data_IF_808405082129
#
_entry.id   IF_808405082129
#
_cell.length_a   1.000
_cell.length_b   1.000
_cell.length_c   1.000
_cell.angle_alpha   90.00
_cell.angle_beta   90.00
_cell.angle_gamma   90.00
#
_symmetry.space_group_name_H-M   'P 1'
#
loop_
_entity.id
_entity.type
_entity.pdbx_description
1 polymer ?
#
# COMPACT_ATOMS: atom_id res chain seq x y z
N UNK A 1 0.86 23.15 -60.80
CA UNK A 1 -0.25 22.35 -59.85
C UNK A 1 0.25 21.01 -59.03
N UNK A 2 1.60 21.20 -57.75
CA UNK A 2 2.22 20.09 -57.08
C UNK A 2 1.76 19.76 -56.15
N UNK A 3 0.97 18.70 -55.93
CA UNK A 3 0.31 18.20 -54.70
C UNK A 3 1.05 18.29 -53.55
N UNK A 4 1.15 18.93 -52.21
CA UNK A 4 2.05 18.83 -51.03
C UNK A 4 1.56 17.87 -50.14
N UNK A 5 1.71 16.75 -50.02
CA UNK A 5 1.91 15.66 -49.14
C UNK A 5 2.14 15.99 -48.03
N UNK A 6 0.68 16.38 -46.77
CA UNK A 6 1.18 16.74 -45.39
C UNK A 6 0.76 15.91 -45.16
N UNK A 7 2.35 14.53 -44.85
CA UNK A 7 2.37 13.48 -44.12
C UNK A 7 2.06 14.21 -42.51
N UNK A 8 0.91 13.93 -42.02
CA UNK A 8 0.80 13.84 -40.33
C UNK A 8 2.08 12.91 -40.25
N UNK A 9 2.92 13.50 -39.26
CA UNK A 9 3.56 12.91 -38.11
C UNK A 9 2.75 12.16 -36.98
N UNK A 10 2.53 11.23 -37.17
CA UNK A 10 2.08 10.73 -35.38
C UNK A 10 2.96 10.65 -34.66
N UNK A 11 2.43 11.53 -33.43
CA UNK A 11 3.34 11.69 -32.37
C UNK A 11 3.14 10.65 -31.47
N UNK A 12 4.47 9.37 -31.99
CA UNK A 12 4.93 7.94 -31.25
C UNK A 12 5.35 8.73 -29.96
N UNK A 13 4.72 8.32 -29.14
CA UNK A 13 5.06 8.07 -27.90
C UNK A 13 4.20 7.89 -26.42
N UNK A 14 2.59 7.16 -26.80
CA UNK A 14 2.38 7.36 -25.72
C UNK A 14 1.08 5.67 -26.15
N UNK A 15 0.95 4.54 -25.14
CA UNK A 15 0.09 4.00 -25.50
C UNK A 15 -1.31 3.95 -24.99
N UNK A 16 -2.38 4.29 -26.00
CA UNK A 16 -3.87 4.53 -25.78
C UNK A 16 -4.50 3.77 -24.90
N UNK A 17 -5.31 4.02 -23.95
CA UNK A 17 -6.21 4.06 -22.96
C UNK A 17 -6.71 2.71 -22.91
N UNK A 18 -7.27 2.38 -23.57
CA UNK A 18 -8.12 1.77 -23.98
C UNK A 18 -7.12 0.27 -24.33
N UNK A 19 -5.77 0.65 -25.06
CA UNK A 19 -4.72 -1.08 -25.24
C UNK A 19 -4.10 -1.27 -24.29
N UNK A 20 -4.26 -0.25 -22.92
CA UNK A 20 -3.23 -0.91 -21.63
C UNK A 20 -4.08 -1.39 -20.68
N UNK A 21 -5.61 -1.07 -20.50
CA UNK A 21 -6.53 -1.50 -20.19
C UNK A 21 -6.99 -2.99 -20.71
N UNK A 22 -6.72 -3.24 -22.25
CA UNK A 22 -6.81 -5.05 -22.80
C UNK A 22 -5.40 -5.59 -22.31
N UNK A 23 -4.39 -5.32 -22.30
CA UNK A 23 -3.09 -5.90 -22.01
C UNK A 23 -3.42 -6.15 -20.22
N UNK A 24 -3.86 -5.49 -19.48
CA UNK A 24 -3.96 -5.50 -18.17
C UNK A 24 -5.38 -6.93 -18.33
N UNK A 25 -6.03 -6.37 -18.65
CA UNK A 25 -7.39 -7.64 -18.49
C UNK A 25 -6.54 -9.22 -18.96
N UNK A 26 -5.62 -9.35 -20.34
CA UNK A 26 -5.14 -10.34 -20.39
C UNK A 26 -4.19 -10.78 -19.33
N UNK A 27 -3.34 -9.69 -19.17
CA UNK A 27 -2.62 -10.23 -18.02
C UNK A 27 -3.26 -10.88 -16.52
N UNK A 28 -4.23 -10.20 -16.19
CA UNK A 28 -4.94 -10.69 -15.19
C UNK A 28 -5.73 -12.08 -14.70
N UNK A 29 -6.22 -12.49 -16.28
CA UNK A 29 -6.13 -13.73 -16.47
C UNK A 29 -5.58 -14.75 -16.47
N UNK A 30 -4.38 -14.32 -16.95
CA UNK A 30 -2.97 -14.99 -16.91
C UNK A 30 -2.15 -15.98 -15.72
N UNK A 31 -2.43 -14.32 -14.82
CA UNK A 31 -1.43 -14.61 -13.62
C UNK A 31 -2.42 -14.21 -12.60
N UNK A 32 -3.46 -14.86 -12.67
CA UNK A 32 -4.11 -14.61 -10.75
C UNK A 32 -4.62 -15.70 -9.89
N UNK A 33 -3.61 -15.27 -8.85
CA UNK A 33 -3.48 -16.77 -8.22
C UNK A 33 -5.10 -16.83 -7.28
N UNK A 34 -5.38 -17.77 -7.14
CA UNK A 34 -6.58 -18.05 -5.93
C UNK A 34 -6.09 -18.09 -4.60
N UNK A 35 -5.84 -16.86 -3.50
CA UNK A 35 -5.66 -17.62 -2.42
C UNK A 35 -5.94 -18.18 -1.25
N UNK A 36 -7.36 -18.24 -1.58
CA UNK A 36 -8.19 -19.94 -1.06
C UNK A 36 -7.73 -20.79 -1.18
N UNK A 37 -6.85 -21.23 -2.46
CA UNK A 37 -6.39 -22.94 -2.69
C UNK A 37 -4.34 -22.97 -2.90
N UNK A 38 -4.03 -21.34 -3.03
CA UNK A 38 -2.61 -21.25 -2.41
C UNK A 38 -2.20 -21.16 -1.38
N UNK A 39 -2.69 -20.32 -0.43
CA UNK A 39 -1.83 -20.09 0.67
C UNK A 39 -2.63 -21.72 1.49
N UNK A 40 -1.69 -22.11 2.65
CA UNK A 40 -1.98 -23.22 3.68
C UNK A 40 -2.62 -22.64 4.38
N UNK A 41 -3.78 -22.71 4.25
CA UNK A 41 -4.27 -22.56 5.92
C UNK A 41 -4.75 -23.34 6.82
N UNK A 42 -4.66 -24.27 6.34
CA UNK A 42 -5.42 -25.81 7.03
C UNK A 42 -3.94 -26.60 8.28
N UNK A 43 -2.82 -25.98 7.91
CA UNK A 43 -1.53 -26.08 8.77
C UNK A 43 -1.68 -25.46 10.23
N UNK A 44 -1.81 -25.82 11.39
CA UNK A 44 -1.57 -24.54 12.32
C UNK A 44 -0.43 -23.55 12.68
N UNK A 45 -0.98 -22.42 13.44
CA UNK A 45 0.04 -21.56 13.28
C UNK A 45 1.44 -21.87 14.37
N UNK A 46 2.79 -22.38 13.38
CA UNK A 46 4.01 -22.69 14.18
C UNK A 46 4.47 -21.08 14.58
N UNK A 47 4.06 -21.16 16.39
CA UNK A 47 4.83 -19.64 16.76
C UNK A 47 6.19 -19.50 16.94
N UNK A 48 7.02 -20.31 16.39
CA UNK A 48 8.40 -20.53 16.93
C UNK A 48 8.76 -19.60 15.16
N UNK A 49 8.23 -19.05 14.31
CA UNK A 49 8.29 -18.34 13.31
C UNK A 49 8.02 -16.37 13.72
N UNK A 50 8.38 -16.05 13.10
CA UNK A 50 7.96 -14.78 13.41
C UNK A 50 6.52 -13.78 11.89
N UNK A 51 6.19 -13.03 12.55
CA UNK A 51 4.92 -12.64 11.49
C UNK A 51 5.55 -11.81 10.52
N UNK A 52 6.59 -11.13 10.98
CA UNK A 52 7.42 -10.32 9.67
C UNK A 52 9.25 -10.70 9.93
N UNK A 53 9.32 -9.99 8.76
CA UNK A 53 10.87 -9.35 9.04
C UNK A 53 11.74 -9.17 10.46
N UNK A 54 12.20 -9.60 11.60
CA UNK A 54 12.48 -8.90 12.83
C UNK A 54 13.50 -7.47 12.89
N UNK A 55 13.68 -7.34 11.53
CA UNK A 55 14.17 -5.92 11.17
C UNK A 55 13.03 -4.77 11.04
N UNK A 56 12.08 -5.45 10.51
CA UNK A 56 10.81 -4.41 9.90
C UNK A 56 10.46 -3.71 11.49
N UNK A 57 10.16 -4.92 12.54
CA UNK A 57 9.31 -4.89 13.80
C UNK A 57 9.66 -3.34 14.74
N UNK A 58 8.67 -2.50 15.31
CA UNK A 58 8.92 -1.17 15.29
C UNK A 58 9.96 -0.83 16.56
N UNK A 59 10.69 -2.07 17.43
CA UNK A 59 10.85 -2.21 18.66
C UNK A 59 12.34 -2.58 17.82
N UNK A 60 12.85 -3.14 16.85
CA UNK A 60 14.07 -3.75 16.62
C UNK A 60 15.17 -2.63 17.02
N UNK A 61 16.00 -3.29 17.56
CA UNK A 61 17.64 -2.27 17.64
C UNK A 61 17.09 -1.64 18.80
N UNK A 62 15.86 -1.58 19.94
CA UNK A 62 15.72 -0.50 20.87
C UNK A 62 16.10 -1.63 22.32
N UNK A 63 16.57 -0.45 23.19
CA UNK A 63 17.34 -1.38 24.52
C UNK A 63 15.69 -2.17 25.01
N UNK A 64 14.53 -1.71 24.86
CA UNK A 64 13.34 -3.21 25.08
C UNK A 64 13.24 -4.19 24.08
N UNK A 65 13.73 -4.32 22.97
CA UNK A 65 13.95 -5.30 21.86
C UNK A 65 15.04 -6.51 22.26
N UNK A 66 16.02 -5.75 22.95
CA UNK A 66 17.27 -6.68 23.38
C UNK A 66 16.99 -7.02 24.52
N UNK A 67 15.93 -7.12 25.26
CA UNK A 67 15.70 -7.65 26.54
C UNK A 67 14.16 -8.99 26.17
N UNK A 68 13.43 -8.20 25.28
CA UNK A 68 12.67 -9.37 24.99
C UNK A 68 13.00 -10.67 24.66
N UNK A 69 12.80 -11.74 25.15
CA UNK A 69 12.59 -12.87 24.74
C UNK A 69 12.46 -13.31 22.99
N UNK A 70 13.16 -14.28 23.09
CA UNK A 70 12.74 -14.77 21.74
C UNK A 70 11.45 -15.17 21.09
N UNK A 71 10.53 -15.61 22.06
CA UNK A 71 8.98 -15.65 21.88
C UNK A 71 8.54 -14.41 21.93
N UNK A 72 8.39 -13.60 22.40
CA UNK A 72 7.85 -12.12 22.76
C UNK A 72 8.08 -11.33 21.59
N UNK A 73 9.42 -11.37 20.90
CA UNK A 73 10.06 -11.06 19.42
C UNK A 73 9.25 -11.11 18.28
N UNK A 74 8.69 -12.97 18.72
CA UNK A 74 7.89 -13.16 17.36
C UNK A 74 6.64 -13.19 17.78
N UNK A 75 5.74 -13.30 18.80
CA UNK A 75 4.51 -12.77 18.83
C UNK A 75 4.39 -11.09 18.42
N UNK A 76 5.51 -10.54 18.63
CA UNK A 76 5.38 -8.86 18.57
C UNK A 76 4.73 -8.59 16.94
N UNK A 77 6.17 -9.29 16.01
CA UNK A 77 5.91 -9.09 14.87
C UNK A 77 4.74 -9.62 13.89
N UNK A 78 4.38 -11.13 14.74
CA UNK A 78 3.04 -11.49 14.42
C UNK A 78 1.99 -10.65 14.91
N UNK A 79 1.53 -9.96 15.86
CA UNK A 79 0.50 -8.93 16.02
C UNK A 79 0.98 -7.64 14.91
N UNK A 80 2.23 -7.21 14.99
CA UNK A 80 2.84 -6.38 13.64
C UNK A 80 2.05 -6.18 12.73
N UNK A 81 2.37 -7.84 12.01
CA UNK A 81 1.85 -8.19 10.79
C UNK A 81 0.78 -8.42 10.08
N UNK A 82 -0.10 -8.62 11.39
CA UNK A 82 -1.89 -8.70 11.44
C UNK A 82 -2.33 -6.81 11.64
N UNK A 83 -1.48 -6.61 11.94
CA UNK A 83 -1.61 -4.77 11.72
C UNK A 83 -1.79 -4.14 10.55
N UNK A 84 -0.44 -4.28 9.59
CA UNK A 84 -0.55 -3.90 8.58
C UNK A 84 -1.52 -5.11 7.85
N UNK A 85 -1.49 -5.85 7.96
CA UNK A 85 -2.64 -6.49 7.02
C UNK A 85 -4.07 -5.61 7.19
N UNK A 86 -4.24 -5.58 8.39
CA UNK A 86 -5.33 -5.02 8.47
C UNK A 86 -5.71 -3.44 7.93
N UNK A 87 -4.48 -2.78 8.13
CA UNK A 87 -4.37 -1.59 7.51
C UNK A 87 -5.09 -1.22 6.58
N UNK A 88 -3.84 -2.78 5.75
CA UNK A 88 -4.39 -2.58 3.94
C UNK A 88 -5.63 -2.65 3.71
N UNK A 89 -6.43 -3.81 4.40
CA UNK A 89 -7.88 -3.85 4.35
C UNK A 89 -8.61 -2.52 4.11
N UNK A 90 -8.17 -1.79 5.28
CA UNK A 90 -8.65 -0.77 5.74
C UNK A 90 -8.98 0.23 4.43
N UNK A 91 -7.64 0.51 3.91
CA UNK A 91 -7.36 1.24 2.77
C UNK A 91 -7.69 0.83 1.61
N UNK A 92 -7.37 -0.51 1.31
CA UNK A 92 -8.47 -0.74 0.01
C UNK A 92 -10.50 -0.99 -0.07
N UNK A 93 -10.39 -0.82 1.25
CA UNK A 93 -12.35 -0.22 1.21
C UNK A 93 -12.66 1.20 0.75
N UNK A 94 -11.74 2.09 0.96
CA UNK A 94 -11.38 3.17 0.70
C UNK A 94 -10.95 3.20 -0.86
N UNK A 95 -9.99 2.49 -1.61
CA UNK A 95 -9.64 2.28 -2.89
C UNK A 95 -10.98 2.07 -3.98
N UNK A 96 -11.40 0.79 -3.07
CA UNK A 96 -12.76 0.38 -3.85
C UNK A 96 -13.75 0.81 -4.29
N UNK A 97 -14.29 2.05 -3.32
CA UNK A 97 -15.27 2.97 -3.24
C UNK A 97 -15.06 3.73 -3.84
N UNK A 98 -13.52 4.62 -4.08
CA UNK A 98 -13.52 5.58 -5.04
C UNK A 98 -13.44 5.16 -6.59
N UNK A 99 -13.17 3.98 -6.60
CA UNK A 99 -13.39 3.47 -7.90
C UNK A 99 -14.62 2.91 -8.18
N UNK A 100 -15.32 2.43 -7.33
CA UNK A 100 -16.86 3.06 -8.06
C UNK A 100 -17.45 3.58 -8.13
N UNK A 101 -17.08 5.01 -7.43
CA UNK A 101 -17.65 6.06 -7.96
C UNK A 101 -17.43 6.94 -8.93
N UNK A 102 -15.68 6.11 -9.69
CA UNK A 102 -15.63 6.98 -10.86
C UNK A 102 -16.05 6.36 -12.27
N UNK A 103 -16.75 5.14 -12.08
CA UNK A 103 -17.38 4.16 -13.40
C UNK A 103 -18.42 4.26 -13.00
N UNK A 104 -19.13 4.50 -11.73
CA UNK A 104 -20.91 4.00 -11.91
C UNK A 104 -21.69 4.33 -13.16
N UNK A 105 -21.86 4.98 -13.73
CA UNK A 105 -22.59 5.28 -14.67
C UNK A 105 -21.49 5.61 -16.29
N UNK A 106 -20.07 4.83 -16.33
CA UNK A 106 -19.72 4.80 -17.91
C UNK A 106 -19.95 3.70 -18.09
N UNK A 107 -19.35 3.43 -20.17
CA UNK A 107 -20.23 2.86 -20.61
C UNK A 107 -19.37 1.24 -20.26
N UNK A 108 -20.06 0.34 -19.86
CA UNK A 108 -19.65 -1.08 -19.34
C UNK A 108 -18.79 -2.05 -20.78
N UNK A 109 -19.49 -1.22 -21.77
CA UNK A 109 -18.11 -2.07 -23.43
C UNK A 109 -17.03 -1.33 -23.04
N UNK A 110 -16.56 -0.34 -22.70
CA UNK A 110 -15.04 0.32 -22.29
C UNK A 110 -14.51 -0.75 -21.54
N UNK A 111 -13.17 -0.99 -22.25
CA UNK A 111 -12.33 -1.84 -21.58
C UNK A 111 -11.30 -1.36 -20.18
N UNK A 112 -11.63 -0.23 -20.11
CA UNK A 112 -11.14 0.50 -18.85
C UNK A 112 -12.21 0.45 -17.59
N UNK A 113 -13.70 0.54 -18.41
CA UNK A 113 -14.96 0.05 -17.05
C UNK A 113 -14.41 -1.44 -16.50
N UNK A 114 -14.43 -2.49 -17.57
CA UNK A 114 -14.01 -3.73 -17.41
C UNK A 114 -12.66 -4.42 -16.36
N UNK A 115 -11.58 -3.37 -16.36
CA UNK A 115 -10.02 -3.29 -16.18
C UNK A 115 -11.01 -3.20 -14.58
N UNK A 116 -11.29 -1.51 -14.33
CA UNK A 116 -12.05 -1.29 -13.41
C UNK A 116 -12.23 -2.46 -12.33
N UNK A 117 -13.07 -3.05 -12.67
CA UNK A 117 -14.09 -3.96 -11.64
C UNK A 117 -13.43 -5.31 -11.56
N UNK A 118 -12.39 -5.52 -12.53
CA UNK A 118 -11.48 -6.38 -12.27
C UNK A 118 -11.06 -6.41 -10.87
N UNK A 119 -10.24 -5.03 -11.06
CA UNK A 119 -9.65 -4.50 -9.98
C UNK A 119 -10.42 -4.48 -8.58
N UNK A 120 -11.25 -3.98 -8.62
CA UNK A 120 -12.18 -4.06 -7.42
C UNK A 120 -12.08 -5.45 -6.78
N UNK A 121 -12.58 -6.35 -8.12
CA UNK A 121 -12.62 -8.34 -7.49
C UNK A 121 -11.40 -8.84 -6.94
N UNK A 122 -10.35 -8.15 -7.44
CA UNK A 122 -9.00 -8.47 -6.79
C UNK A 122 -8.62 -7.74 -5.67
N UNK A 123 -9.14 -6.90 -5.43
CA UNK A 123 -8.95 -6.20 -3.67
C UNK A 123 -9.70 -6.78 -3.28
N UNK A 124 -10.91 -7.50 -3.76
CA UNK A 124 -11.75 -7.87 -2.72
C UNK A 124 -11.13 -9.49 -2.07
N UNK A 125 -10.72 -10.41 -3.17
CA UNK A 125 -9.70 -11.29 -3.05
C UNK A 125 -8.41 -11.03 -1.80
N UNK A 126 -7.38 -10.08 -2.40
CA UNK A 126 -6.43 -9.33 -1.47
C UNK A 126 -7.56 -9.26 0.40
N UNK A 127 -8.05 -8.55 0.15
CA UNK A 127 -8.93 -8.14 1.63
C UNK A 127 -9.26 -8.80 2.39
N UNK A 128 -9.99 -10.70 1.66
CA UNK A 128 -10.37 -12.17 2.71
C UNK A 128 -9.06 -12.60 3.01
N UNK A 129 -8.08 -12.82 1.85
CA UNK A 129 -6.69 -13.58 1.99
C UNK A 129 -6.14 -12.63 3.52
N UNK A 130 -5.72 -11.38 3.65
CA UNK A 130 -5.24 -10.63 4.87
C UNK A 130 -5.83 -10.84 6.05
N UNK A 131 -7.03 -11.04 6.05
CA UNK A 131 -8.87 -11.02 6.60
C UNK A 131 -8.34 -12.25 7.47
N UNK A 132 -8.20 -13.16 6.82
CA UNK A 132 -7.80 -14.69 7.05
C UNK A 132 -6.38 -15.23 7.51
N UNK A 133 -5.55 -14.46 7.09
CA UNK A 133 -4.16 -14.41 7.29
C UNK A 133 -4.24 -13.87 8.71
N UNK A 134 -4.59 -12.96 9.26
CA UNK A 134 -4.39 -11.81 10.30
C UNK A 134 -5.66 -13.06 11.33
N UNK A 135 -6.15 -13.51 11.07
CA UNK A 135 -7.18 -14.13 11.98
C UNK A 135 -6.12 -15.59 12.15
N UNK A 136 -5.57 -15.88 11.18
CA UNK A 136 -4.58 -17.26 11.38
C UNK A 136 -3.36 -16.65 12.63
N UNK A 137 -2.96 -15.70 12.46
CA UNK A 137 -2.07 -15.03 13.22
C UNK A 137 -2.59 -15.11 14.98
N UNK A 138 -3.66 -15.41 14.85
CA UNK A 138 -4.51 -15.03 16.33
C UNK A 138 -4.67 -13.44 16.78
N UNK A 139 -4.51 -12.88 15.84
CA UNK A 139 -4.97 -11.12 15.91
C UNK A 139 -6.18 -10.93 16.30
N UNK A 140 -6.47 -9.93 17.25
CA UNK A 140 -7.56 -9.36 17.37
C UNK A 140 -7.91 -8.07 15.83
N UNK A 141 -9.29 -7.85 15.84
CA UNK A 141 -9.12 -7.03 15.21
C UNK A 141 -8.95 -5.26 14.90
N UNK A 142 -7.71 -4.85 14.41
CA UNK A 142 -6.83 -4.15 14.47
C UNK A 142 -7.56 -2.94 13.91
N UNK A 143 -7.83 -1.74 14.42
CA UNK A 143 -8.64 -0.77 13.44
C UNK A 143 -7.75 0.43 13.34
N UNK A 144 -7.36 1.15 12.55
CA UNK A 144 -7.75 2.47 12.39
C UNK A 144 -7.54 3.86 13.54
N UNK A 145 -7.21 4.66 14.21
CA UNK A 145 -7.63 5.57 15.13
C UNK A 145 -8.58 5.98 14.40
N UNK A 146 -9.37 6.41 15.43
CA UNK A 146 -10.88 7.22 15.07
C UNK A 146 -10.55 8.53 13.91
N UNK A 147 -9.59 9.37 14.26
CA UNK A 147 -9.46 10.75 13.10
C UNK A 147 -9.26 10.16 11.78
N UNK A 148 -8.46 8.85 11.51
CA UNK A 148 -8.06 8.34 10.28
C UNK A 148 -8.83 7.80 10.18
N UNK A 149 -9.89 7.04 10.58
CA UNK A 149 -11.30 6.56 10.06
C UNK A 149 -11.84 8.10 9.73
N UNK A 150 -11.82 8.91 10.20
CA UNK A 150 -13.16 10.55 9.64
C UNK A 150 -12.42 11.01 8.45
N UNK A 151 -10.68 10.87 8.07
CA UNK A 151 -10.15 10.89 7.09
C UNK A 151 -10.74 10.67 6.14
N UNK A 152 -10.14 8.92 6.22
CA UNK A 152 -11.11 8.50 4.96
C UNK A 152 -12.20 8.57 4.69
N UNK A 153 -12.90 8.60 5.70
CA UNK A 153 -14.25 8.59 5.03
C UNK A 153 -14.57 9.77 4.38
N UNK A 154 -13.64 10.92 4.59
CA UNK A 154 -13.77 12.03 4.03
C UNK A 154 -13.36 12.34 2.67
N UNK A 155 -12.22 11.42 2.68
CA UNK A 155 -11.31 11.39 1.46
C UNK A 155 -11.91 10.43 0.43
N UNK A 156 -12.10 9.82 0.55
CA UNK A 156 -13.25 8.66 0.04
C UNK A 156 -14.34 8.94 -0.66
N UNK A 157 -15.21 10.08 -0.14
CA UNK A 157 -16.30 10.24 -0.67
C UNK A 157 -15.88 12.04 -1.57
N UNK A 158 -14.63 12.54 -1.24
CA UNK A 158 -14.45 13.96 -2.10
C UNK A 158 -13.36 13.99 -2.68
N UNK A 159 -12.19 13.08 -2.95
CA UNK A 159 -11.44 12.54 -3.65
C UNK A 159 -11.06 12.73 -4.96
N UNK A 160 -10.96 12.82 -6.31
CA UNK A 160 -11.49 12.48 -7.56
C UNK A 160 -9.96 12.84 -8.26
N UNK A 161 -9.64 12.15 -9.21
CA UNK A 161 -9.08 12.29 -10.41
C UNK A 161 -7.56 11.86 -9.88
N UNK A 162 -6.08 12.45 -10.00
CA UNK A 162 -5.16 12.37 -9.98
C UNK A 162 -4.54 11.91 -7.80
N UNK A 163 -5.14 13.12 -7.27
CA UNK A 163 -5.27 13.36 -6.18
C UNK A 163 -5.40 11.32 -5.55
N UNK A 164 -6.35 10.51 -5.84
CA UNK A 164 -6.85 9.33 -5.53
C UNK A 164 -5.69 9.02 -6.35
N UNK A 165 -5.55 8.79 -7.12
CA UNK A 165 -4.45 7.33 -7.70
C UNK A 165 -2.84 7.92 -7.10
N UNK A 166 -2.65 9.00 -6.95
CA UNK A 166 -1.03 9.26 -6.06
C UNK A 166 -1.23 8.92 -4.56
N UNK A 167 -2.41 8.86 -4.02
CA UNK A 167 -2.79 8.60 -2.64
C UNK A 167 -2.71 7.33 -2.32
N UNK A 168 -3.58 6.42 -3.74
CA UNK A 168 -2.89 4.96 -3.45
C UNK A 168 -1.80 4.71 -3.84
N UNK A 169 -0.72 5.15 -4.96
CA UNK A 169 0.33 4.56 -5.17
C UNK A 169 1.18 4.71 -3.92
N UNK A 170 1.04 6.10 -3.25
CA UNK A 170 1.76 5.88 -1.57
C UNK A 170 1.58 4.80 -0.65
N UNK A 171 0.00 3.77 -0.39
CA UNK A 171 -0.20 3.34 0.60
C UNK A 171 0.07 1.59 0.03
N UNK A 172 -0.31 1.25 -1.24
CA UNK A 172 0.95 0.08 -2.35
C UNK A 172 2.63 0.30 -1.99
N UNK A 173 2.88 1.08 -2.53
CA UNK A 173 4.84 1.14 -2.28
C UNK A 173 5.16 0.79 -1.17
N UNK A 174 4.66 1.12 0.06
CA UNK A 174 4.67 1.26 1.50
C UNK A 174 4.76 -0.01 1.67
N UNK A 175 3.57 -0.82 1.20
CA UNK A 175 3.54 -2.05 1.58
C UNK A 175 3.95 -2.56 1.01
N UNK A 176 4.37 -2.73 -0.51
CA UNK A 176 4.97 -3.40 -1.49
C UNK A 176 6.42 -3.86 -1.03
N UNK A 177 6.97 -2.87 -0.35
CA UNK A 177 8.22 -2.66 0.48
C UNK A 177 8.30 -3.55 1.39
N UNK A 178 7.61 -3.61 2.51
CA UNK A 178 7.78 -4.53 3.37
C UNK A 178 7.43 -5.85 3.02
N UNK A 179 6.09 -6.30 2.31
CA UNK A 179 6.30 -7.14 1.72
C UNK A 179 7.13 -8.24 0.92
N UNK A 180 8.04 -7.59 0.17
CA UNK A 180 9.08 -7.82 -0.64
C UNK A 180 10.06 -8.72 0.43
N UNK A 181 10.26 -8.00 1.49
CA UNK A 181 11.46 -8.55 2.23
C UNK A 181 10.76 -9.26 2.93
N UNK A 182 9.61 -9.20 3.64
CA UNK A 182 8.96 -11.00 4.35
C UNK A 182 8.72 -11.87 3.66
N UNK A 183 8.51 -11.75 2.65
CA UNK A 183 8.03 -12.97 1.38
C UNK A 183 9.51 -14.12 1.13
N UNK A 184 11.00 -12.88 1.06
CA UNK A 184 12.05 -13.66 1.06
C UNK A 184 12.59 -14.20 2.77
N UNK A 185 12.55 -13.72 3.35
CA UNK A 185 12.55 -14.26 4.89
C UNK A 185 12.61 -15.87 5.32
N UNK A 186 13.46 -17.02 5.61
CA UNK A 186 12.65 -18.09 6.17
C UNK A 186 12.59 -17.69 7.39
N UNK A 187 12.63 -16.55 8.29
CA UNK A 187 12.25 -16.47 9.53
C UNK A 187 10.63 -16.03 9.96
N UNK A 188 10.13 -15.53 8.77
CA UNK A 188 9.05 -15.44 8.69
C UNK A 188 7.91 -16.98 8.41
N UNK A 189 6.57 -16.98 9.24
CA UNK A 189 6.01 -17.76 8.90
C UNK A 189 5.35 -18.24 7.63
N UNK A 190 5.22 -19.13 6.92
CA UNK A 190 5.21 -19.66 5.57
C UNK A 190 4.20 -19.28 4.98
N UNK A 191 2.92 -19.80 5.57
CA UNK A 191 1.72 -18.92 5.23
C UNK A 191 1.84 -17.14 4.77
N UNK A 192 2.29 -16.13 5.68
CA UNK A 192 2.51 -15.02 5.59
C UNK A 192 3.70 -14.86 4.29
N UNK A 193 4.71 -15.79 4.02
CA UNK A 193 5.42 -15.41 2.89
C UNK A 193 4.52 -15.54 1.51
N UNK A 194 3.27 -16.42 1.46
CA UNK A 194 2.39 -16.82 0.51
C UNK A 194 2.14 -15.80 0.38
N UNK A 195 1.23 -15.29 1.27
CA UNK A 195 -0.01 -14.10 1.17
C UNK A 195 0.97 -12.95 0.26
N UNK A 196 2.17 -12.66 1.23
CA UNK A 196 3.27 -11.64 0.36
C UNK A 196 3.49 -11.58 -1.10
N UNK A 197 3.98 -12.80 -1.52
CA UNK A 197 4.39 -13.30 -2.48
C UNK A 197 3.13 -13.06 -3.69
N UNK A 198 2.04 -13.35 -3.38
CA UNK A 198 0.71 -13.43 -4.22
C UNK A 198 0.58 -11.76 -4.59
N UNK A 199 0.00 -11.02 -3.20
CA UNK A 199 0.17 -9.59 -3.33
C UNK A 199 1.17 -8.96 -3.93
N UNK A 200 2.39 -9.07 -3.75
CA UNK A 200 3.59 -8.55 -4.86
C UNK A 200 3.53 -8.49 -5.94
N UNK A 201 3.26 -10.08 -6.66
CA UNK A 201 3.12 -10.21 -7.85
C UNK A 201 1.82 -9.61 -8.71
N UNK A 202 0.56 -9.37 -7.68
CA UNK A 202 -0.27 -9.46 -8.28
C UNK A 202 -0.28 -7.52 -8.42
N UNK A 203 0.09 -6.72 -7.11
CA UNK A 203 0.03 -5.13 -6.89
C UNK A 203 0.96 -4.80 -8.02
N UNK A 204 1.94 -5.90 -8.57
CA UNK A 204 3.20 -5.08 -9.65
C UNK A 204 2.49 -4.64 -10.90
N UNK A 205 1.27 -5.02 -11.03
CA UNK A 205 0.58 -4.42 -12.10
C UNK A 205 0.29 -3.07 -12.43
N UNK A 206 -0.53 -2.72 -10.67
CA UNK A 206 -1.55 -2.04 -10.22
C UNK A 206 -0.44 -1.04 -9.94
N UNK A 207 0.49 -1.29 -9.24
CA UNK A 207 1.23 0.01 -9.55
C UNK A 207 2.02 0.53 -10.56
N UNK A 208 1.98 -0.03 -11.55
CA UNK A 208 2.50 0.79 -13.03
C UNK A 208 1.23 1.54 -13.36
N UNK A 209 -0.26 0.81 -13.63
CA UNK A 209 -0.83 2.11 -13.85
C UNK A 209 -1.11 3.32 -13.49
N UNK A 210 -1.33 2.83 -11.68
CA UNK A 210 -1.44 4.64 -10.69
C UNK A 210 0.03 5.01 -11.26
N UNK A 211 0.66 4.85 -11.57
CA UNK A 211 1.91 5.76 -11.65
C UNK A 211 1.96 6.62 -13.29
N UNK A 212 1.78 5.91 -14.06
CA UNK A 212 1.34 6.19 -15.57
C UNK A 212 0.17 7.38 -15.26
N UNK A 213 -1.20 6.87 -15.07
CA UNK A 213 -2.08 7.60 -14.36
C UNK A 213 -1.90 9.25 -13.91
N UNK A 214 -1.09 8.48 -12.30
CA UNK A 214 -0.42 9.78 -11.66
C UNK A 214 0.11 10.68 -12.81
N UNK A 215 1.08 10.60 -13.96
CA UNK A 215 1.63 11.31 -14.23
C UNK A 215 0.98 12.44 -15.64
N UNK A 216 0.23 11.53 -16.14
CA UNK A 216 -0.84 11.74 -17.32
C UNK A 216 -2.07 12.98 -16.43
N UNK A 217 -2.59 12.88 -15.62
CA UNK A 217 -3.44 13.45 -15.00
C UNK A 217 -2.74 14.93 -14.53
N UNK A 218 -1.21 15.02 -14.06
CA UNK A 218 -1.12 15.91 -13.65
C UNK A 218 0.14 16.80 -14.96
N UNK A 219 -0.04 16.01 -16.30
CA UNK A 219 0.05 17.03 -17.33
C UNK A 219 -0.57 17.95 -17.34
N UNK A 220 -0.06 19.20 -18.07
CA UNK A 220 -0.64 20.70 -18.05
C UNK A 220 -1.24 21.22 -16.97
N UNK A 221 -0.87 20.41 -15.42
CA UNK A 221 -1.52 20.92 -14.03
C UNK A 221 -0.90 22.19 -13.80
N UNK A 222 -1.62 23.19 -13.61
CA UNK A 222 -1.14 24.58 -13.05
C UNK A 222 -0.35 24.82 -11.30
N UNK A 223 0.20 25.70 -10.91
CA UNK A 223 0.79 25.50 -9.98
C UNK A 223 0.10 25.03 -8.55
N UNK A 224 -1.05 25.81 -8.67
CA UNK A 224 -1.94 25.75 -7.38
C UNK A 224 -2.98 24.36 -7.41
N UNK A 225 -3.56 23.67 -8.41
CA UNK A 225 -3.17 22.26 -8.42
C UNK A 225 -2.39 21.35 -8.18
N UNK A 226 -0.83 21.42 -8.59
CA UNK A 226 -0.03 20.73 -8.32
C UNK A 226 0.02 20.71 -6.53
N UNK A 227 0.11 22.05 -5.75
CA UNK A 227 0.13 22.44 -4.64
C UNK A 227 -0.59 22.09 -3.65
N UNK A 228 -2.10 21.68 -4.35
CA UNK A 228 -3.45 21.12 -3.36
C UNK A 228 -3.13 19.52 -3.74
N UNK A 229 -2.70 18.93 -4.63
CA UNK A 229 -2.27 17.30 -5.01
C UNK A 229 -1.51 17.26 -3.54
N UNK A 230 -0.10 17.93 -3.61
CA UNK A 230 1.31 17.64 -3.23
C UNK A 230 0.87 17.54 -1.63
N UNK A 231 -0.01 18.30 -0.94
CA UNK A 231 -0.83 18.25 0.15
C UNK A 231 -1.41 17.29 0.44
N UNK A 232 -2.67 17.27 -0.43
CA UNK A 232 -3.51 16.10 -0.12
C UNK A 232 -2.87 14.87 -0.39
N UNK A 233 -2.19 14.44 -1.19
CA UNK A 233 -0.96 13.25 -0.93
C UNK A 233 -0.47 12.91 0.41
N UNK A 234 0.19 13.91 0.53
CA UNK A 234 1.10 13.94 2.08
C UNK A 234 0.66 13.65 2.79
N UNK A 235 -0.73 14.54 3.49
CA UNK A 235 -1.06 13.98 4.38
C UNK A 235 -2.02 12.62 4.81
N UNK A 236 -2.12 12.21 3.65
CA UNK A 236 -2.41 11.00 3.16
C UNK A 236 -1.39 9.66 3.68
N UNK A 237 -0.54 9.87 3.26
CA UNK A 237 1.00 9.29 3.35
C UNK A 237 1.44 9.19 4.61
N UNK A 238 1.10 10.36 5.71
CA UNK A 238 1.21 10.06 7.08
C UNK A 238 -0.12 9.72 7.56
N UNK A 239 -1.40 9.95 7.38
CA UNK A 239 -1.76 8.77 7.76
C UNK A 239 -2.17 7.05 7.65
N UNK A 240 -1.65 7.14 6.29
CA UNK A 240 -1.88 5.64 6.24
C UNK A 240 -0.29 5.22 7.22
N UNK A 241 0.86 5.81 6.99
CA UNK A 241 2.15 5.13 7.19
C UNK A 241 2.40 5.29 9.14
N UNK A 242 1.58 6.03 9.54
CA UNK A 242 1.01 5.87 11.02
C UNK A 242 -0.19 5.46 11.19
N UNK A 243 -0.30 4.42 10.38
CA UNK A 243 -1.62 3.80 11.24
C UNK A 243 -1.48 2.59 10.74
N UNK A 244 -0.38 2.31 10.11
CA UNK A 244 0.29 0.28 10.09
C UNK A 244 0.79 -0.29 10.94
N UNK A 245 1.17 0.17 12.28
CA UNK A 245 1.09 -0.71 13.80
C UNK A 245 -0.09 0.23 14.38
N UNK A 246 -0.97 -0.36 14.83
CA UNK A 246 -1.35 -0.01 15.89
C UNK A 246 -1.30 -0.10 17.56
N UNK A 247 -1.07 0.81 18.09
CA UNK A 247 -0.23 0.87 19.46
C UNK A 247 -0.72 -0.79 20.58
N UNK A 248 -2.23 -1.37 20.02
CA UNK A 248 -2.61 -2.30 21.05
C UNK A 248 -1.49 -3.67 20.57
N UNK A 249 -0.80 -3.78 19.49
CA UNK A 249 0.04 -4.72 19.08
C UNK A 249 1.23 -4.88 20.30
N UNK A 250 1.63 -4.13 21.08
CA UNK A 250 2.42 -3.94 21.94
C UNK A 250 1.67 -5.47 23.26
N UNK A 251 0.38 -4.52 23.56
CA UNK A 251 -0.08 -5.43 24.89
C UNK A 251 -1.01 -6.84 24.41
N UNK A 252 -1.44 -6.79 23.15
CA UNK A 252 -1.78 -7.94 22.62
C UNK A 252 -0.78 -9.42 22.51
N UNK A 253 0.99 -7.92 22.23
CA UNK A 253 1.72 -9.25 22.62
C UNK A 253 2.54 -9.59 23.99
N UNK A 254 1.94 -9.56 24.62
CA UNK A 254 1.95 -9.47 26.39
C UNK A 254 2.99 -8.32 26.98
N UNK A 255 3.32 -7.16 26.04
CA UNK A 255 4.61 -6.29 26.17
C UNK A 255 3.79 -5.05 27.08
N UNK A 256 4.18 -4.16 27.77
CA UNK A 256 4.42 -3.06 28.66
C UNK A 256 4.23 -1.74 27.18
N UNK A 257 2.86 -1.61 27.06
CA UNK A 257 2.44 -0.91 25.59
C UNK A 257 3.14 0.37 26.06
N UNK A 258 3.13 0.88 27.56
CA UNK A 258 3.71 2.46 27.18
C UNK A 258 4.80 2.60 27.26
N UNK A 259 5.85 1.84 27.46
CA UNK A 259 7.20 1.63 27.13
C UNK A 259 7.20 1.01 26.00
N UNK A 260 6.79 0.57 25.00
CA UNK A 260 6.95 0.13 23.70
C UNK A 260 6.91 1.28 22.47
N UNK A 261 5.67 1.53 22.85
CA UNK A 261 5.10 2.90 22.63
C UNK A 261 6.44 4.06 22.42
N UNK A 262 6.71 4.68 23.79
CA UNK A 262 7.77 5.38 23.56
C UNK A 262 9.32 5.30 23.05
N UNK A 263 9.55 3.73 22.89
CA UNK A 263 10.69 3.16 22.27
C UNK A 263 10.47 3.32 20.61
N UNK A 264 9.46 2.78 20.59
CA UNK A 264 8.83 2.27 19.06
C UNK A 264 8.82 4.36 18.23
N UNK A 265 8.29 4.99 18.97
CA UNK A 265 8.38 6.40 18.14
C UNK A 265 10.15 7.02 18.84
N UNK A 266 10.85 6.29 18.89
CA UNK A 266 12.32 6.93 19.18
C UNK A 266 13.10 6.48 18.37
N UNK A 267 12.45 5.25 17.88
CA UNK A 267 13.62 4.27 17.25
C UNK A 267 13.86 4.56 16.07
N UNK A 268 15.45 5.21 15.82
CA UNK A 268 15.84 5.77 14.61
C UNK A 268 16.56 4.86 13.51
N UNK A 269 16.47 3.15 13.91
CA UNK A 269 16.63 2.28 12.99
C UNK A 269 14.98 1.70 12.42
N UNK A 270 14.07 1.74 13.17
CA UNK A 270 12.77 1.72 12.42
C UNK A 270 12.19 3.00 10.87
N UNK A 271 12.72 4.12 11.84
CA UNK A 271 12.60 5.40 10.55
C UNK A 271 13.47 5.55 9.58
N UNK A 272 14.85 5.01 10.25
CA UNK A 272 16.10 4.82 8.87
C UNK A 272 15.29 4.11 8.04
N UNK A 273 14.81 3.20 8.31
CA UNK A 273 14.75 1.37 7.11
C UNK A 273 13.46 2.26 6.27
N UNK A 274 12.19 2.74 6.96
CA UNK A 274 11.22 3.47 5.95
C UNK A 274 12.08 4.38 5.02
N UNK A 275 12.88 4.86 5.49
CA UNK A 275 12.87 6.37 4.52
C UNK A 275 13.83 5.43 3.54
N UNK A 276 14.90 4.39 3.81
CA UNK A 276 15.44 3.92 2.54
C UNK A 276 14.93 3.05 1.80
N UNK A 277 14.01 2.20 2.26
CA UNK A 277 13.00 1.43 1.52
C UNK A 277 11.73 2.50 0.87
N UNK A 278 11.80 3.20 1.51
CA UNK A 278 10.35 4.61 0.37
C UNK A 278 11.68 5.39 -0.35
N UNK A 279 12.34 5.61 -0.48
CA UNK A 279 13.07 6.56 -1.58
C UNK A 279 12.75 6.17 -2.84
N UNK A 280 12.42 5.45 -3.67
CA UNK A 280 11.97 4.85 -5.09
C UNK A 280 10.29 5.82 -4.89
N UNK A 281 9.86 5.40 -3.87
CA UNK A 281 8.32 6.21 -4.26
C UNK A 281 8.53 7.89 -3.90
N UNK A 282 9.27 8.51 -3.56
CA UNK A 282 9.58 9.79 -2.91
C UNK A 282 10.33 10.19 -3.62
N UNK A 283 11.05 9.59 -4.37
CA UNK A 283 11.71 9.65 -6.13
C UNK A 283 10.54 10.25 -7.13
N UNK A 284 9.77 9.54 -7.27
CA UNK A 284 8.58 9.59 -7.98
C UNK A 284 8.00 10.87 -8.16
N UNK A 285 8.06 11.16 -6.56
CA UNK A 285 6.59 11.37 -6.01
C UNK A 285 7.29 12.84 -6.63
N UNK A 286 8.89 13.20 -6.54
CA UNK A 286 9.33 14.17 -6.72
C UNK A 286 9.35 14.59 -8.11
N UNK A 287 9.36 13.71 -8.91
CA UNK A 287 9.46 13.89 -10.52
C UNK A 287 8.03 14.28 -11.19
N UNK A 288 6.87 14.04 -10.65
CA UNK A 288 5.42 14.47 -10.53
C UNK A 288 5.08 15.82 -10.09
N UNK A 289 5.84 16.39 -9.57
CA UNK A 289 5.80 17.49 -8.56
C UNK A 289 5.63 17.80 -7.52
N UNK A 290 5.15 17.11 -6.40
CA UNK A 290 4.37 16.13 -5.68
C UNK A 290 4.73 16.81 -4.07
N UNK A 291 6.17 17.04 -4.43
CA UNK A 291 7.26 17.46 -3.17
C UNK A 291 7.41 19.01 -3.09
N UNK A 292 6.11 19.15 -2.44
CA UNK A 292 6.42 21.20 -2.57
C UNK A 292 6.90 21.51 -0.85
N UNK A 293 6.82 22.42 -0.54
CA UNK A 293 7.93 22.69 1.03
C UNK A 293 6.76 22.69 2.24
N UNK A 294 5.76 21.99 1.71
CA UNK A 294 3.87 22.10 2.49
C UNK A 294 4.23 20.73 2.56
N UNK A 295 4.42 19.89 1.31
CA UNK A 295 4.27 18.19 1.40
C UNK A 295 5.32 17.67 2.32
N UNK A 296 6.68 18.19 1.90
CA UNK A 296 7.82 17.69 2.96
C UNK A 296 7.85 17.81 4.62
N UNK A 297 6.40 18.57 5.19
CA UNK A 297 6.61 18.63 6.64
C UNK A 297 5.92 17.00 7.25
N UNK A 298 4.89 16.71 6.10
CA UNK A 298 4.54 15.49 6.36
C UNK A 298 5.10 14.64 6.20
N UNK A 299 6.22 14.45 4.64
CA UNK A 299 7.08 13.28 4.82
C UNK A 299 7.78 13.28 5.61
N UNK A 300 8.48 14.13 6.05
CA UNK A 300 8.96 14.31 7.70
C UNK A 300 8.23 13.41 8.23
N UNK A 301 7.33 13.84 8.99
CA UNK A 301 7.10 13.57 10.58
C UNK A 301 6.21 11.86 10.10
N UNK A 302 6.08 11.65 8.83
CA UNK A 302 6.03 10.10 8.92
C UNK A 302 7.40 9.37 8.54
N UNK A 303 8.63 10.17 8.43
CA UNK A 303 9.83 9.29 8.25
C UNK A 303 10.18 8.74 6.71
N UNK A 304 9.75 9.44 5.76
CA UNK A 304 9.50 8.83 4.50
C UNK A 304 10.46 9.78 4.18
N UNK A 305 11.36 11.34 4.48
CA UNK A 305 12.38 11.62 4.15
C UNK A 305 12.95 12.34 5.27
#
# INVERSE_FOLDING_TARGET
MTSVDIQHEADASQPDRQSVARRLLDSSETLSYDPVHEVDWETPLDTNYHGASPEWSTLYGTSYWAELTPGQQRELTRQEAASVASTGIWFEMILQQMMLRDFYAKDPTDPAFQWALTEIADECRHSIMFARGAAKLRAPAYRPRRLAVELGRFFKTTATGEAAYAAILVAEEVLDVMQRDWMRDERVVPFVRTINNIHVVEESRHMKFARDETRERLKGAGLLRRHYNAFVVSVAAYVIVSSMVNQDVYANAGLDAKRAIREARANEHHKSMLRSSCAGLMEFLNSAGLLTKASTWFYKRANLI
#
